data_IF_181642452205
#
_entry.id   IF_181642452205
#
_cell.length_a   1.000
_cell.length_b   1.000
_cell.length_c   1.000
_cell.angle_alpha   90.00
_cell.angle_beta   90.00
_cell.angle_gamma   90.00
#
_symmetry.space_group_name_H-M   'P 1'
#
loop_
_entity.id
_entity.type
_entity.pdbx_description
1 polymer ?
#
# COMPACT_ATOMS: atom_id res chain seq x y z
N UNK A 1 -2.83 -12.43 14.95
CA UNK A 1 -2.56 -11.13 15.33
C UNK A 1 -3.14 -9.82 14.38
N UNK A 2 -2.18 -10.15 13.00
CA UNK A 2 -2.73 -9.36 12.31
C UNK A 2 -3.12 -10.19 11.27
N UNK A 3 -4.70 -9.88 10.88
CA UNK A 3 -5.57 -10.95 10.56
C UNK A 3 -5.45 -10.49 8.78
N UNK A 4 -5.43 -8.78 8.79
CA UNK A 4 -5.69 -8.05 7.22
C UNK A 4 -4.63 -7.08 7.50
N UNK A 5 -3.55 -7.29 6.52
CA UNK A 5 -2.43 -6.12 5.87
C UNK A 5 -2.99 -5.29 4.84
N UNK A 6 -2.39 -4.17 4.62
CA UNK A 6 -3.01 -3.68 3.80
C UNK A 6 -1.76 -2.66 3.76
N UNK A 7 -1.74 -2.47 1.94
CA UNK A 7 -0.34 -2.19 1.34
C UNK A 7 -0.78 -1.08 0.35
N UNK A 8 -0.74 -0.28 0.29
CA UNK A 8 -0.84 0.84 -0.45
C UNK A 8 0.59 0.95 -1.43
N UNK A 9 -0.04 1.26 -2.45
CA UNK A 9 1.05 1.85 -3.42
C UNK A 9 0.93 2.37 -4.76
N UNK A 10 1.78 3.36 -5.20
CA UNK A 10 1.30 4.28 -5.99
C UNK A 10 2.16 3.79 -7.62
N UNK A 11 1.85 3.76 -8.44
CA UNK A 11 2.87 3.27 -9.72
C UNK A 11 3.99 4.04 -9.97
N UNK A 12 4.40 5.39 -9.50
CA UNK A 12 4.99 6.26 -9.40
C UNK A 12 6.32 5.91 -8.49
N UNK A 13 5.75 5.40 -7.03
CA UNK A 13 6.77 5.26 -5.74
C UNK A 13 7.04 3.80 -5.55
N UNK A 14 7.35 3.17 -6.67
CA UNK A 14 8.02 1.64 -6.33
C UNK A 14 8.79 1.37 -5.61
N UNK A 15 8.55 0.44 -4.49
CA UNK A 15 9.51 0.48 -3.50
C UNK A 15 9.88 -1.30 -3.16
N UNK A 16 10.78 -1.43 -3.59
CA UNK A 16 10.49 -2.98 -3.70
C UNK A 16 10.77 -3.97 -2.72
N UNK A 17 11.40 -3.16 -1.48
CA UNK A 17 12.17 -3.22 -0.29
C UNK A 17 10.48 -2.85 0.55
N UNK A 18 9.54 -2.36 0.66
CA UNK A 18 8.11 -2.05 1.03
C UNK A 18 7.44 -3.18 1.06
N UNK A 19 7.13 -3.32 -0.29
CA UNK A 19 6.35 -5.03 -0.97
C UNK A 19 6.78 -5.87 -0.09
N UNK A 20 8.20 -6.44 0.34
CA UNK A 20 8.79 -7.99 0.70
C UNK A 20 8.28 -7.62 2.31
N UNK A 21 8.24 -6.64 3.09
CA UNK A 21 8.31 -6.57 4.30
C UNK A 21 6.97 -6.37 4.40
N UNK A 22 5.68 -6.37 3.51
CA UNK A 22 4.48 -6.33 3.38
C UNK A 22 4.53 -8.01 3.47
N UNK A 23 5.00 -8.70 2.84
CA UNK A 23 4.32 -10.39 2.40
C UNK A 23 5.18 -10.98 3.35
N UNK A 24 6.34 -10.61 3.85
CA UNK A 24 6.76 -11.09 4.78
C UNK A 24 6.05 -11.19 6.07
N UNK A 25 5.37 -10.02 6.85
CA UNK A 25 4.60 -10.35 7.90
C UNK A 25 3.28 -10.67 7.54
N UNK A 26 2.35 -10.32 6.23
CA UNK A 26 1.37 -11.74 5.69
C UNK A 26 1.94 -13.23 6.16
N UNK A 27 3.01 -13.63 5.60
CA UNK A 27 3.64 -15.00 5.80
C UNK A 27 3.26 -15.33 7.24
N UNK A 28 4.02 -14.24 7.83
CA UNK A 28 4.31 -14.93 8.99
C UNK A 28 3.47 -15.07 10.23
N UNK A 29 1.70 -13.99 9.88
CA UNK A 29 0.76 -14.20 11.09
C UNK A 29 -0.31 -14.79 9.88
N UNK A 30 -0.22 -15.64 9.18
CA UNK A 30 -1.20 -16.11 7.61
C UNK A 30 -2.11 -15.14 7.47
N UNK A 31 -1.68 -13.65 7.54
CA UNK A 31 -2.71 -12.40 7.30
C UNK A 31 -3.63 -12.76 5.73
N UNK A 32 -3.98 -12.12 5.25
CA UNK A 32 -5.01 -11.71 3.86
C UNK A 32 -3.88 -10.18 3.44
N UNK A 33 -3.42 -10.64 2.76
CA UNK A 33 -2.32 -9.00 1.92
C UNK A 33 -3.72 -8.10 1.35
N UNK A 34 -4.02 -7.04 1.49
CA UNK A 34 -4.91 -5.99 0.33
C UNK A 34 -3.68 -5.19 0.16
N UNK A 35 -3.75 -5.63 -1.20
CA UNK A 35 -3.35 -4.69 -2.43
C UNK A 35 -3.84 -3.37 -2.66
N UNK A 36 -3.41 -2.15 -2.31
CA UNK A 36 -4.29 -1.56 -2.76
C UNK A 36 -2.94 -0.27 -3.95
N UNK A 37 -3.68 -0.35 -5.00
CA UNK A 37 -3.53 0.65 -5.87
C UNK A 37 -3.81 2.05 -5.90
N UNK A 38 -2.83 3.21 -5.79
CA UNK A 38 -3.98 4.56 -5.42
C UNK A 38 -2.98 5.23 -6.91
N UNK A 39 -4.25 5.62 -7.23
CA UNK A 39 -4.53 6.42 -8.26
C UNK A 39 -4.99 7.91 -8.16
N UNK A 40 -3.59 8.80 -8.38
CA UNK A 40 -4.07 10.18 -8.13
C UNK A 40 -4.46 10.43 -9.17
N UNK A 41 -5.15 11.63 -9.52
CA UNK A 41 -5.78 12.22 -10.65
C UNK A 41 -4.84 13.01 -11.72
N UNK A 42 -3.55 13.16 -11.11
CA UNK A 42 -2.24 13.10 -11.74
C UNK A 42 -1.14 12.47 -11.70
N UNK A 43 -1.09 11.29 -11.49
CA UNK A 43 -0.36 10.30 -11.05
C UNK A 43 0.89 10.06 -12.58
N UNK A 44 1.71 9.94 -12.87
CA UNK A 44 3.10 10.08 -13.74
C UNK A 44 2.69 9.00 -14.29
N UNK A 45 2.29 7.90 -13.36
CA UNK A 45 1.87 6.11 -13.97
C UNK A 45 0.80 5.94 -15.01
N UNK A 46 0.46 6.99 -14.71
CA UNK A 46 -1.09 6.99 -15.90
C UNK A 46 -0.39 7.21 -17.17
N UNK A 47 0.52 7.69 -17.14
CA UNK A 47 1.38 8.16 -18.74
C UNK A 47 1.66 6.52 -19.57
N UNK A 48 2.08 5.41 -18.88
CA UNK A 48 2.46 4.24 -19.45
C UNK A 48 0.78 3.14 -18.64
N UNK A 49 0.18 3.15 -19.62
CA UNK A 49 -1.13 2.19 -19.48
C UNK A 49 -0.46 0.63 -18.90
N UNK A 50 0.84 0.08 -18.90
CA UNK A 50 1.49 -1.16 -19.13
C UNK A 50 2.23 -1.11 -18.05
N UNK A 51 2.16 -0.42 -17.28
CA UNK A 51 3.45 -0.27 -15.56
C UNK A 51 2.64 -1.54 -14.35
N UNK A 52 1.17 -0.54 -14.62
CA UNK A 52 0.55 -1.00 -13.32
C UNK A 52 -0.30 -2.33 -13.76
N UNK A 53 -0.31 -3.00 -14.63
CA UNK A 53 -0.03 -4.34 -14.90
C UNK A 53 0.38 -5.51 -14.57
N UNK A 54 1.65 -5.01 -15.09
CA UNK A 54 3.02 -5.32 -14.81
C UNK A 54 3.48 -5.71 -13.30
N UNK A 55 3.25 -4.61 -12.79
CA UNK A 55 3.67 -4.49 -11.91
C UNK A 55 2.80 -5.38 -10.54
N UNK A 56 1.46 -4.94 -10.98
CA UNK A 56 0.68 -6.15 -10.04
C UNK A 56 0.85 -7.56 -10.44
N UNK A 57 0.68 -8.01 -11.93
CA UNK A 57 1.49 -9.31 -11.69
C UNK A 57 2.73 -10.09 -11.04
N UNK A 58 3.65 -9.35 -10.97
CA UNK A 58 4.92 -9.37 -10.39
C UNK A 58 4.47 -9.87 -8.77
N UNK A 59 3.83 -9.17 -8.18
CA UNK A 59 3.31 -8.72 -6.80
C UNK A 59 2.35 -10.08 -6.55
N UNK A 60 1.14 -10.56 -7.88
CA UNK A 60 0.57 -11.66 -7.45
C UNK A 60 1.46 -12.76 -7.13
N UNK A 61 2.68 -13.12 -8.69
CA UNK A 61 3.20 -13.84 -8.63
C UNK A 61 4.31 -14.12 -7.26
N UNK A 62 4.65 -13.08 -6.63
CA UNK A 62 4.99 -13.42 -5.48
C UNK A 62 4.88 -13.81 -4.07
N UNK A 63 3.25 -13.26 -3.99
CA UNK A 63 2.53 -13.77 -3.06
C UNK A 63 1.43 -15.02 -3.13
N UNK A 64 1.57 -15.64 -4.67
CA UNK A 64 1.30 -17.10 -4.60
C UNK A 64 2.39 -17.70 -4.35
N UNK A 65 3.80 -17.53 -4.62
CA UNK A 65 4.76 -18.19 -4.49
C UNK A 65 4.50 -18.47 -2.64
N UNK A 66 4.34 -17.26 -2.14
CA UNK A 66 4.58 -16.98 -0.47
C UNK A 66 3.56 -18.32 -0.07
N UNK A 67 2.43 -18.22 -1.11
CA UNK A 67 1.19 -19.01 -0.20
C UNK A 67 0.39 -17.83 0.43
N UNK A 68 0.86 -16.89 0.46
CA UNK A 68 -0.41 -15.61 1.02
C UNK A 68 -1.27 -15.50 -0.08
N UNK A 69 -2.68 -15.48 1.15
CA UNK A 69 -3.90 -15.07 0.50
C UNK A 69 -4.18 -13.70 -0.12
N UNK A 70 -4.15 -12.95 -0.82
CA UNK A 70 -4.33 -11.78 -0.92
C UNK A 70 -5.77 -11.38 -2.12
N UNK A 71 -5.84 -9.92 -2.09
CA UNK A 71 -7.28 -8.85 -2.72
C UNK A 71 -5.97 -7.94 -3.20
N UNK A 72 -6.94 -7.78 -4.50
CA UNK A 72 -6.23 -6.52 -5.49
C UNK A 72 -7.54 -5.56 -5.25
N UNK A 73 -7.37 -4.09 -5.07
CA UNK A 73 -7.95 -3.06 -4.69
C UNK A 73 -7.48 -2.16 -5.67
N UNK A 74 -8.25 -1.67 -6.71
CA UNK A 74 -7.79 0.17 -7.14
C UNK A 74 -8.73 1.14 -6.58
N UNK A 75 -8.14 2.25 -6.37
CA UNK A 75 -8.86 3.11 -5.99
C UNK A 75 -8.13 4.83 -6.15
N UNK A 76 -9.19 5.83 -7.20
CA UNK A 76 -8.93 7.07 -7.42
C UNK A 76 -8.79 8.30 -6.19
N UNK A 77 -8.25 8.77 -5.86
CA UNK A 77 -8.32 9.92 -4.96
C UNK A 77 -7.41 10.51 -4.41
N UNK A 78 -7.34 11.62 -3.69
CA UNK A 78 -5.97 11.67 -2.72
C UNK A 78 -5.80 10.31 -1.58
N UNK A 79 -4.46 9.75 -2.07
CA UNK A 79 -3.92 9.12 -1.83
C UNK A 79 -4.28 8.87 0.08
N UNK A 80 -4.34 9.46 0.53
CA UNK A 80 -4.20 9.47 2.51
C UNK A 80 -5.71 8.94 2.57
N UNK A 81 -6.59 9.86 2.14
CA UNK A 81 -7.75 9.96 2.32
C UNK A 81 -8.44 8.36 1.70
N UNK A 82 -7.77 7.77 0.50
CA UNK A 82 -8.16 6.27 0.10
C UNK A 82 -7.81 5.38 1.03
N UNK A 83 -6.79 5.45 1.58
CA UNK A 83 -6.06 4.79 2.56
C UNK A 83 -6.89 4.43 3.53
N UNK A 84 -7.02 5.38 4.11
CA UNK A 84 -7.62 5.62 5.75
C UNK A 84 -9.05 5.02 5.56
N UNK A 85 -9.71 5.42 4.14
CA UNK A 85 -11.11 4.91 4.09
C UNK A 85 -11.31 3.39 3.45
N UNK A 86 -10.53 2.58 3.08
CA UNK A 86 -10.53 1.54 2.52
C UNK A 86 -10.06 0.71 4.32
N UNK A 87 -8.82 1.01 4.52
CA UNK A 87 -8.75 0.91 6.17
C UNK A 87 -9.96 0.36 7.13
N UNK A 88 -10.84 1.09 7.19
CA UNK A 88 -12.01 1.59 8.02
C UNK A 88 -12.89 0.43 7.41
N UNK A 89 -13.04 0.54 5.84
CA UNK A 89 -13.57 -0.49 5.43
C UNK A 89 -13.77 -1.90 5.71
N UNK A 90 -12.65 -2.64 5.76
CA UNK A 90 -11.82 -3.62 5.96
C UNK A 90 -11.10 -3.98 7.01
N UNK A 91 -11.74 -3.15 7.94
CA UNK A 91 -11.36 -3.34 9.48
C UNK A 91 -9.49 -3.68 9.70
N UNK A 92 -8.90 -2.97 8.73
CA UNK A 92 -7.72 -3.13 8.54
C UNK A 92 -6.65 -3.39 9.94
N UNK A 93 -6.12 -4.52 10.09
CA UNK A 93 -5.03 -4.37 11.57
C UNK A 93 -3.92 -3.88 11.63
N UNK A 94 -3.15 -3.32 10.07
CA UNK A 94 -1.91 -2.63 10.05
C UNK A 94 -2.01 -2.49 8.81
N UNK A 95 -1.30 -1.42 8.42
CA UNK A 95 -0.93 -0.46 6.95
C UNK A 95 1.08 -0.52 6.94
N UNK A 96 1.34 -1.31 5.98
CA UNK A 96 2.70 -1.09 5.87
C UNK A 96 2.88 -0.23 5.01
N UNK A 97 3.37 0.83 5.12
CA UNK A 97 3.87 1.75 3.88
C UNK A 97 5.34 2.42 4.08
N UNK A 98 5.66 2.84 2.93
CA UNK A 98 6.96 3.45 2.77
C UNK A 98 7.30 4.81 3.12
N UNK A 99 8.22 5.92 3.42
CA UNK A 99 8.72 6.56 4.08
C UNK A 99 8.58 8.15 1.66
N UNK A 100 8.77 7.52 0.85
CA UNK A 100 8.83 7.68 0.08
C UNK A 100 7.70 8.59 0.20
N UNK A 101 7.76 10.07 -0.51
CA UNK A 101 7.14 10.64 -0.50
C UNK A 101 7.05 11.15 0.60
N UNK A 102 7.55 11.47 1.91
CA UNK A 102 7.85 12.37 3.05
C UNK A 102 8.76 13.10 2.88
N UNK A 103 8.56 14.52 2.28
CA UNK A 103 9.66 15.33 1.85
C UNK A 103 9.73 16.36 2.83
N UNK A 104 10.12 16.70 3.73
CA UNK A 104 10.43 17.67 4.42
C UNK A 104 10.22 19.07 4.06
N UNK A 105 10.07 19.84 2.90
CA UNK A 105 10.28 20.35 2.12
C UNK A 105 8.63 20.63 1.30
N UNK A 106 7.74 20.14 1.61
CA UNK A 106 6.36 20.05 1.27
C UNK A 106 5.49 19.80 2.48
N UNK A 107 5.53 20.01 2.98
CA UNK A 107 4.17 19.77 4.90
C UNK A 107 3.52 18.93 4.32
N UNK A 108 2.53 19.40 3.40
CA UNK A 108 0.98 19.49 3.78
C UNK A 108 0.95 17.86 2.87
N UNK A 109 1.91 17.44 1.88
CA UNK A 109 1.67 16.33 0.86
C UNK A 109 2.25 15.29 1.54
N UNK A 110 2.56 14.81 2.71
CA UNK A 110 2.99 14.03 2.91
C UNK A 110 1.53 12.78 3.26
N UNK A 111 1.71 11.70 2.17
CA UNK A 111 0.69 10.24 2.60
C UNK A 111 1.07 9.73 3.82
N UNK A 112 2.28 9.50 3.97
CA UNK A 112 2.68 8.57 5.66
C UNK A 112 2.11 9.49 6.50
N UNK A 113 2.46 10.78 6.54
CA UNK A 113 2.35 11.93 7.93
C UNK A 113 0.59 11.69 7.91
N UNK A 114 0.10 12.02 6.78
CA UNK A 114 -1.35 11.79 7.42
C UNK A 114 -2.10 10.71 8.01
N UNK A 115 -1.35 9.34 7.05
CA UNK A 115 -1.69 7.93 7.61
C UNK A 115 -1.78 8.15 9.19
N UNK A 116 -0.41 8.11 9.72
CA UNK A 116 -0.52 7.96 10.94
C UNK A 116 -0.78 8.75 11.65
N UNK A 117 -1.22 9.89 11.54
CA UNK A 117 -2.52 11.16 12.65
C UNK A 117 -3.61 10.08 12.52
N UNK A 118 -3.99 9.82 11.33
CA UNK A 118 -5.11 9.49 11.17
C UNK A 118 -5.55 7.75 11.02
N UNK A 119 -4.94 7.25 10.99
CA UNK A 119 -5.01 5.80 11.11
C UNK A 119 -6.24 4.98 12.24
N UNK A 120 -6.98 4.29 11.48
CA UNK A 120 -7.28 3.35 13.02
C UNK A 120 -7.09 2.26 12.97
N UNK A 121 -5.89 1.99 13.15
CA UNK A 121 -4.92 0.92 13.07
C UNK A 121 -3.44 1.34 12.97
N UNK A 122 -2.39 0.46 13.75
CA UNK A 122 -0.81 0.56 14.04
C UNK A 122 -0.41 0.27 11.98
N UNK A 123 0.48 1.67 11.70
CA UNK A 123 1.00 1.50 10.64
C UNK A 123 2.24 1.89 10.69
N UNK A 124 2.99 0.49 10.00
CA UNK A 124 4.43 -0.06 9.86
C UNK A 124 5.19 0.68 9.03
N UNK A 125 6.07 1.85 9.45
CA UNK A 125 6.60 2.28 8.09
C UNK A 125 7.81 1.99 7.60
N UNK A 126 8.11 1.58 6.76
CA UNK A 126 9.14 1.27 5.90
C UNK A 126 10.20 2.25 5.18
N UNK A 127 11.72 2.69 6.11
CA UNK A 127 12.15 3.53 5.29
C UNK A 127 13.04 3.41 4.32
#
# INVERSE_FOLDING_TARGET
>A
MFEIVLFPFAPDRQAPGMFAKALELAQQHNSRLVLLTVLGEESPGMKDPDVVPLLLKHFQDQMNKAGVFFELVERRGKPALVILDLASELNVDVIVMGTHGVNLNTDSESTAAEVIQLAPCPVLVVP
#
